data_IF_651109771937
#
_entry.id   IF_651109771937
#
_cell.length_a   1.000
_cell.length_b   1.000
_cell.length_c   1.000
_cell.angle_alpha   90.00
_cell.angle_beta   90.00
_cell.angle_gamma   90.00
#
_symmetry.space_group_name_H-M   'P 1'
#
loop_
_entity.id
_entity.type
_entity.pdbx_description
1 polymer ?
#
# COMPACT_ATOMS: atom_id res chain seq x y z
N UNK A 1 -8.65 -31.04 5.20
CA UNK A 1 -10.29 -29.91 4.53
C UNK A 1 -10.65 -28.88 5.39
N UNK A 2 -10.41 -29.40 6.94
CA UNK A 2 -11.13 -28.40 7.87
C UNK A 2 -10.48 -27.09 7.92
N UNK A 3 -9.79 -26.83 7.84
CA UNK A 3 -8.57 -26.23 8.01
C UNK A 3 -8.64 -24.76 7.16
N UNK A 4 -9.62 -24.95 5.95
CA UNK A 4 -9.91 -23.85 4.78
C UNK A 4 -11.10 -23.72 5.15
N UNK A 5 -11.87 -23.93 6.11
CA UNK A 5 -13.73 -23.86 6.17
C UNK A 5 -13.49 -22.31 7.25
N UNK A 6 -13.00 -21.98 7.86
CA UNK A 6 -12.95 -20.65 8.83
C UNK A 6 -11.90 -19.61 8.46
N UNK A 7 -12.31 -18.48 8.70
CA UNK A 7 -11.33 -17.38 8.52
C UNK A 7 -10.10 -17.55 9.68
N UNK A 8 -9.15 -17.25 8.91
CA UNK A 8 -7.77 -17.21 9.92
C UNK A 8 -7.27 -16.00 9.82
N UNK A 9 -7.20 -15.56 11.25
CA UNK A 9 -6.69 -14.38 12.13
C UNK A 9 -5.23 -14.36 11.13
N UNK A 10 -4.96 -12.68 11.16
CA UNK A 10 -3.79 -12.36 10.79
C UNK A 10 -2.87 -11.86 11.29
N UNK A 11 -1.50 -11.70 11.65
CA UNK A 11 -0.82 -11.08 12.51
C UNK A 11 -0.74 -9.61 12.14
N UNK A 12 -0.90 -8.52 12.70
CA UNK A 12 -0.49 -7.49 12.81
C UNK A 12 0.79 -7.53 11.44
N UNK A 13 1.18 -6.67 9.72
CA UNK A 13 2.15 -6.69 9.31
C UNK A 13 2.76 -5.02 8.97
N UNK A 14 3.29 -4.99 9.77
CA UNK A 14 3.66 -3.25 10.39
C UNK A 14 5.32 -3.79 8.96
N UNK A 15 5.54 -2.56 7.92
CA UNK A 15 6.33 -2.95 6.74
C UNK A 15 7.26 -1.71 6.83
N UNK A 16 6.94 -0.37 6.76
CA UNK A 16 7.57 0.60 6.59
C UNK A 16 7.35 1.88 6.73
N UNK A 17 8.07 3.30 6.85
CA UNK A 17 7.65 4.46 7.43
C UNK A 17 6.98 4.60 8.75
N UNK A 18 7.23 5.84 9.63
CA UNK A 18 7.12 5.88 10.66
C UNK A 18 5.86 6.51 11.12
N UNK A 19 5.32 5.77 11.82
CA UNK A 19 3.56 6.01 12.02
C UNK A 19 3.06 5.12 12.99
N UNK A 20 1.87 4.73 12.90
CA UNK A 20 1.07 3.72 12.97
C UNK A 20 0.07 4.04 14.20
N UNK A 21 0.17 4.94 14.40
CA UNK A 21 -0.95 5.42 15.79
C UNK A 21 -2.74 4.75 15.44
N UNK A 22 -3.13 5.32 14.12
CA UNK A 22 -4.18 5.38 13.93
C UNK A 22 -4.72 4.14 13.56
N UNK A 23 -3.64 3.14 12.73
CA UNK A 23 -3.57 1.67 12.69
C UNK A 23 -4.02 0.76 14.32
N UNK A 24 -3.08 1.21 14.86
CA UNK A 24 -2.85 0.96 16.49
C UNK A 24 -4.46 0.96 17.21
N UNK A 25 -5.25 2.14 16.73
CA UNK A 25 -6.39 2.60 17.02
C UNK A 25 -7.85 2.21 16.59
N UNK A 26 -7.75 1.81 15.19
CA UNK A 26 -8.34 0.54 14.32
C UNK A 26 -8.07 -0.50 14.91
N UNK A 27 -7.16 -1.22 15.50
CA UNK A 27 -7.70 -2.81 16.36
C UNK A 27 -7.53 -2.82 17.13
N UNK A 28 -7.91 -1.64 18.11
CA UNK A 28 -8.24 -1.32 19.15
C UNK A 28 -7.43 -1.91 20.51
N UNK A 29 -6.01 -1.55 19.73
CA UNK A 29 -4.95 -1.99 20.83
C UNK A 29 -4.65 -0.56 21.92
N UNK A 30 -4.43 -0.96 23.31
CA UNK A 30 -4.67 -0.37 24.65
C UNK A 30 -3.89 0.84 23.99
N UNK A 31 -2.73 0.90 24.21
CA UNK A 31 -2.09 1.97 24.06
C UNK A 31 -1.23 2.16 22.43
N UNK A 32 -2.21 3.03 21.74
CA UNK A 32 -1.84 3.12 20.54
C UNK A 32 -0.72 4.20 19.90
N UNK A 33 0.26 3.95 19.61
CA UNK A 33 1.53 4.99 19.62
C UNK A 33 2.16 4.83 18.03
N UNK A 34 2.51 6.01 17.67
CA UNK A 34 3.46 5.62 16.31
C UNK A 34 4.90 4.95 16.63
N UNK A 35 5.30 4.20 15.64
CA UNK A 35 6.03 3.42 15.70
C UNK A 35 7.78 3.70 14.66
N UNK A 36 8.80 2.92 14.36
CA UNK A 36 9.21 3.31 13.33
C UNK A 36 8.69 1.82 12.35
N UNK A 37 8.87 2.25 11.13
CA UNK A 37 7.99 0.91 10.19
C UNK A 37 6.66 0.88 10.55
N UNK A 38 5.75 1.83 11.50
CA UNK A 38 4.42 1.38 11.67
C UNK A 38 3.53 1.67 10.78
N UNK A 39 3.39 2.99 9.78
CA UNK A 39 2.81 3.52 8.90
C UNK A 39 2.11 2.70 7.99
N UNK A 40 2.64 2.03 7.31
CA UNK A 40 2.16 1.05 6.38
C UNK A 40 1.97 -0.60 7.19
N UNK A 41 0.53 -1.03 6.99
CA UNK A 41 0.24 -2.48 7.71
C UNK A 41 -0.03 -3.15 5.91
N UNK A 42 0.62 -4.32 5.83
CA UNK A 42 -0.05 -5.01 4.91
C UNK A 42 -0.47 -6.32 5.06
N UNK A 43 -2.46 -6.50 4.29
CA UNK A 43 -3.09 -7.11 4.92
C UNK A 43 -3.28 -8.17 3.96
N UNK A 44 -2.71 -9.87 4.16
CA UNK A 44 -3.37 -10.68 3.63
C UNK A 44 -2.05 -10.40 2.22
N UNK A 45 -0.89 -10.29 2.71
CA UNK A 45 0.20 -9.86 1.35
C UNK A 45 0.78 -11.15 1.45
N UNK A 46 1.07 -11.61 0.12
CA UNK A 46 2.03 -12.21 -0.65
C UNK A 46 3.01 -11.80 -1.00
N UNK A 47 3.26 -10.21 -1.27
CA UNK A 47 4.67 -9.78 -1.65
C UNK A 47 5.30 -9.25 -0.74
N UNK A 48 6.93 -9.87 -1.09
CA UNK A 48 7.67 -9.24 -0.36
C UNK A 48 8.01 -8.26 -0.93
N UNK A 49 8.66 -7.09 0.98
CA UNK A 49 8.95 -5.66 0.28
C UNK A 49 10.25 -5.71 -0.38
N UNK A 50 9.99 -4.45 -1.15
CA UNK A 50 11.25 -4.16 -1.28
C UNK A 50 12.39 -3.48 -0.65
N UNK A 51 12.39 -3.21 0.92
CA UNK A 51 12.77 -3.28 1.96
C UNK A 51 13.40 -4.31 2.70
N UNK A 52 13.55 -5.60 2.08
CA UNK A 52 13.65 -6.84 3.08
C UNK A 52 15.23 -7.19 2.93
N UNK A 53 15.40 -7.21 3.93
CA UNK A 53 17.14 -7.64 4.53
C UNK A 53 17.62 -8.95 5.02
N UNK A 54 18.73 -9.46 4.88
CA UNK A 54 18.87 -10.83 5.31
C UNK A 54 18.41 -10.90 6.36
N UNK A 55 18.22 -9.97 7.44
CA UNK A 55 17.44 -9.75 9.10
C UNK A 55 16.51 -10.01 8.83
N UNK A 56 15.70 -9.60 8.11
CA UNK A 56 14.23 -9.89 7.96
C UNK A 56 13.97 -10.10 6.40
N UNK A 57 14.07 -11.29 5.81
CA UNK A 57 13.99 -12.09 4.79
C UNK A 57 12.28 -11.64 4.09
N UNK A 58 11.81 -11.67 5.05
CA UNK A 58 10.27 -12.22 4.65
C UNK A 58 9.41 -11.22 5.18
N UNK A 59 9.87 -9.50 5.19
CA UNK A 59 9.51 -8.30 5.55
C UNK A 59 8.51 -8.51 4.15
N UNK A 60 7.36 -7.75 4.76
CA UNK A 60 6.03 -7.74 3.54
C UNK A 60 5.29 -8.88 3.53
N UNK A 61 5.44 -10.29 3.78
CA UNK A 61 4.66 -11.34 3.82
C UNK A 61 3.91 -11.13 4.88
N UNK A 62 2.53 -11.13 4.53
CA UNK A 62 1.53 -11.54 6.04
C UNK A 62 1.59 -13.25 6.42
N UNK A 63 1.89 -13.16 7.90
CA UNK A 63 1.50 -14.17 9.16
C UNK A 63 0.21 -14.58 9.27
N UNK A 64 0.12 -15.63 9.41
CA UNK A 64 -1.06 -16.07 9.62
C UNK A 64 -1.57 -17.18 10.84
N UNK A 65 -2.62 -16.91 11.91
CA UNK A 65 -2.83 -18.26 12.70
C UNK A 65 -3.53 -19.31 12.17
N UNK A 66 -2.94 -20.54 11.78
CA UNK A 66 -3.51 -21.77 11.67
C UNK A 66 -4.85 -21.66 12.44
N UNK A 67 -5.36 -22.83 12.37
CA UNK A 67 -6.68 -23.44 13.01
C UNK A 67 -6.23 -24.76 14.48
N UNK A 68 -5.02 -25.06 14.40
CA UNK A 68 -4.06 -25.89 15.35
C UNK A 68 -3.35 -25.05 16.52
N UNK A 69 -3.40 -23.31 16.21
CA UNK A 69 -2.61 -22.30 16.98
C UNK A 69 -0.89 -21.79 16.21
N UNK A 70 -0.74 -22.97 14.98
CA UNK A 70 0.29 -22.93 14.77
C UNK A 70 0.97 -21.13 13.83
N UNK A 71 2.12 -20.95 13.54
CA UNK A 71 1.71 -19.59 12.93
C UNK A 71 2.97 -19.75 11.24
N UNK A 72 2.15 -19.59 10.46
CA UNK A 72 3.14 -19.67 8.98
C UNK A 72 3.02 -18.55 8.46
N UNK A 73 3.59 -18.37 7.19
CA UNK A 73 3.43 -16.84 6.24
C UNK A 73 2.53 -17.33 5.37
N UNK A 74 1.69 -16.71 5.07
CA UNK A 74 0.60 -17.11 4.12
C UNK A 74 0.69 -17.35 2.79
N UNK A 75 1.98 -16.37 2.17
CA UNK A 75 2.99 -17.14 0.85
C UNK A 75 2.93 -18.57 0.66
N UNK A 76 3.55 -19.17 2.09
CA UNK A 76 3.92 -20.83 2.01
C UNK A 76 2.44 -21.78 2.17
N UNK A 77 1.81 -20.89 2.87
CA UNK A 77 0.11 -22.00 3.00
C UNK A 77 -0.72 -22.22 1.47
N UNK A 78 -0.47 -21.14 0.91
CA UNK A 78 -1.13 -21.01 -0.46
C UNK A 78 0.25 -21.66 -1.55
N UNK A 79 1.23 -22.04 -1.51
CA UNK A 79 2.12 -22.55 -2.10
C UNK A 79 1.92 -24.53 -1.83
N UNK A 80 1.60 -24.95 -0.80
CA UNK A 80 1.26 -25.89 -0.21
C UNK A 80 -0.01 -26.33 -0.86
N UNK A 81 -0.90 -25.72 -1.07
CA UNK A 81 -2.62 -25.79 -1.69
C UNK A 81 -2.86 -24.72 -2.41
N UNK A 82 -2.36 -24.39 -3.44
CA UNK A 82 -3.18 -23.18 -4.08
C UNK A 82 -4.41 -23.28 -4.82
N UNK A 83 -4.85 -24.47 -5.03
CA UNK A 83 -6.01 -24.14 -6.09
C UNK A 83 -7.11 -24.47 -4.68
N UNK A 84 -7.31 -24.97 -3.51
CA UNK A 84 -7.56 -25.19 -2.08
C UNK A 84 -8.12 -23.32 -1.61
N UNK A 85 -7.11 -22.78 -2.02
CA UNK A 85 -7.16 -21.42 -0.97
C UNK A 85 -7.65 -20.28 -2.65
N UNK A 86 -6.80 -20.51 -3.56
CA UNK A 86 -7.21 -19.23 -4.84
C UNK A 86 -8.40 -20.05 -5.95
N UNK A 87 -8.01 -21.37 -5.67
CA UNK A 87 -9.52 -21.71 -6.93
C UNK A 87 -8.80 -21.78 -8.12
N UNK A 88 -8.67 -23.55 -8.37
CA UNK A 88 -8.78 -23.62 -10.24
C UNK A 88 -8.35 -22.61 -10.94
N UNK A 89 -9.59 -21.91 -11.07
CA UNK A 89 -9.85 -20.93 -12.68
C UNK A 89 -8.50 -19.97 -12.30
N UNK A 90 -8.56 -19.86 -11.08
CA UNK A 90 -7.64 -18.48 -10.32
C UNK A 90 -6.01 -19.08 -10.66
N UNK A 91 -5.68 -19.75 -10.37
CA UNK A 91 -4.10 -20.68 -10.68
C UNK A 91 -4.30 -20.79 -12.21
N UNK A 92 -5.31 -21.42 -12.89
CA UNK A 92 -5.01 -21.07 -14.53
C UNK A 92 -4.27 -19.88 -15.12
N UNK A 93 -5.09 -18.80 -14.61
CA UNK A 93 -5.27 -17.80 -14.70
C UNK A 93 -3.53 -16.80 -14.50
N UNK A 94 -3.73 -16.32 -13.06
CA UNK A 94 -2.60 -15.96 -12.20
C UNK A 94 -1.75 -16.70 -11.83
N UNK A 95 -1.79 -18.16 -11.57
CA UNK A 95 -0.77 -18.95 -10.57
C UNK A 95 -1.21 -18.22 -8.94
N UNK A 96 -0.39 -18.51 -8.69
CA UNK A 96 -0.07 -18.04 -6.81
C UNK A 96 0.02 -16.54 -6.58
N UNK A 97 -0.57 -15.34 -8.12
CA UNK A 97 -0.51 -14.28 -7.49
C UNK A 97 -1.69 -13.95 -6.95
N UNK A 98 -1.95 -12.85 -6.26
CA UNK A 98 -3.50 -12.37 -6.03
C UNK A 98 -3.35 -11.25 -6.86
N UNK A 99 -2.30 -10.67 -7.89
CA UNK A 99 -2.78 -9.25 -8.48
C UNK A 99 -2.81 -7.98 -7.86
N UNK A 100 -3.47 -8.18 -6.37
CA UNK A 100 -2.98 -7.09 -5.50
C UNK A 100 -2.43 -7.24 -4.06
N UNK A 101 -2.52 -6.05 -3.67
CA UNK A 101 -2.38 -5.75 -2.11
C UNK A 101 -2.62 -5.04 -1.55
N UNK A 102 -3.54 -5.28 -0.48
CA UNK A 102 -4.13 -4.55 0.26
C UNK A 102 -3.70 -3.74 1.24
N UNK A 103 -3.45 -2.49 1.87
CA UNK A 103 -3.03 -1.87 2.49
C UNK A 103 -3.43 -0.87 3.57
N UNK A 104 -2.80 -0.96 4.70
CA UNK A 104 -3.49 0.09 5.99
C UNK A 104 -2.56 1.30 5.72
N UNK A 105 -3.22 2.68 5.55
CA UNK A 105 -1.89 3.39 5.56
C UNK A 105 -2.29 4.59 6.67
N UNK A 106 -1.09 4.85 7.35
CA UNK A 106 -1.53 6.09 8.47
C UNK A 106 -0.30 6.99 8.80
N UNK A 107 -0.40 7.83 7.43
CA UNK A 107 0.17 9.30 7.22
C UNK A 107 1.31 10.18 8.38
N UNK A 108 1.96 9.77 9.01
CA UNK A 108 2.49 10.64 9.50
C UNK A 108 3.19 11.52 9.68
N UNK A 109 3.80 11.80 8.16
CA UNK A 109 4.43 12.70 7.66
C UNK A 109 4.06 12.65 6.08
N UNK A 110 4.27 13.33 5.25
CA UNK A 110 3.92 13.14 3.62
C UNK A 110 5.05 12.02 3.22
N UNK A 111 3.74 11.18 2.47
CA UNK A 111 4.55 10.10 1.67
C UNK A 111 5.41 10.90 0.24
N UNK A 112 6.52 9.79 0.01
CA UNK A 112 6.97 10.90 -1.22
C UNK A 112 6.03 10.48 -2.32
N UNK A 113 6.10 11.75 -3.58
CA UNK A 113 5.35 12.03 -4.57
C UNK A 113 6.45 10.92 -5.71
N UNK A 114 5.12 10.04 -5.98
CA UNK A 114 5.29 9.07 -6.58
C UNK A 114 4.10 8.63 -7.82
N UNK A 115 4.80 7.86 -9.02
CA UNK A 115 4.14 7.70 -10.06
C UNK A 115 3.65 6.26 -10.36
N UNK A 116 3.28 5.26 -10.61
CA UNK A 116 3.01 3.85 -11.09
C UNK A 116 3.08 3.76 -12.39
N UNK A 117 3.75 2.54 -13.00
CA UNK A 117 3.28 2.16 -14.51
C UNK A 117 2.31 1.77 -14.61
N UNK A 118 1.40 2.17 -16.04
CA UNK A 118 0.52 1.70 -16.72
C UNK A 118 1.04 0.20 -16.95
N UNK A 119 -0.12 -0.56 -17.13
CA UNK A 119 -0.18 -1.96 -17.60
C UNK A 119 0.92 -2.40 -18.35
N UNK A 120 0.56 -1.05 -19.85
CA UNK A 120 1.41 -0.93 -20.99
C UNK A 120 3.06 -0.93 -20.52
N UNK A 121 3.38 0.35 -19.88
CA UNK A 121 4.65 0.17 -19.52
C UNK A 121 5.38 -0.70 -18.64
N UNK A 122 4.37 -1.52 -17.35
CA UNK A 122 5.07 -2.42 -16.89
C UNK A 122 4.86 -3.68 -17.41
N UNK A 123 4.58 -3.73 -18.58
CA UNK A 123 4.63 -5.01 -19.75
C UNK A 123 6.32 -4.34 -20.21
N UNK A 124 6.38 -3.32 -21.14
CA UNK A 124 7.37 -2.76 -21.65
C UNK A 124 8.71 -3.03 -21.20
N UNK A 125 8.95 -2.28 -19.80
CA UNK A 125 9.82 -1.87 -18.78
C UNK A 125 10.23 -2.80 -18.09
N UNK A 126 9.47 -3.65 -17.82
CA UNK A 126 9.77 -4.54 -16.09
C UNK A 126 9.31 -5.82 -16.81
N UNK A 127 8.79 -6.16 -17.58
CA UNK A 127 7.89 -7.60 -18.02
C UNK A 127 7.32 -7.98 -17.04
N UNK A 128 6.47 -7.16 -16.61
CA UNK A 128 6.00 -7.73 -15.69
C UNK A 128 4.01 -7.05 -16.63
N UNK A 129 3.06 -8.61 -15.90
CA UNK A 129 1.38 -8.72 -16.28
C UNK A 129 0.91 -7.61 -15.58
N UNK A 130 1.46 -6.64 -14.58
CA UNK A 130 0.51 -5.96 -13.88
C UNK A 130 1.12 -4.74 -14.01
N UNK A 131 0.25 -3.64 -14.26
CA UNK A 131 0.54 -2.08 -13.60
C UNK A 131 0.35 -2.15 -12.12
N UNK A 132 0.11 -0.90 -11.87
CA UNK A 132 -0.08 -0.24 -10.50
C UNK A 132 -0.81 0.79 -10.39
N UNK A 133 -2.19 0.54 -10.57
CA UNK A 133 -3.20 0.92 -10.52
C UNK A 133 -4.05 1.10 -8.72
N UNK A 134 -4.49 2.12 -7.99
CA UNK A 134 -4.78 2.22 -6.83
C UNK A 134 -6.03 2.57 -6.71
N UNK A 135 -6.48 2.15 -5.61
CA UNK A 135 -7.51 2.84 -4.87
C UNK A 135 -7.50 3.49 -3.21
N UNK A 136 -7.83 4.60 -3.22
CA UNK A 136 -7.84 4.77 -1.71
C UNK A 136 -9.11 5.15 -1.28
N UNK A 137 -9.31 4.60 0.14
CA UNK A 137 -10.59 4.98 0.74
C UNK A 137 -9.90 5.53 1.80
N UNK A 138 -10.65 6.72 2.72
CA UNK A 138 -10.31 7.35 3.54
C UNK A 138 -11.07 6.97 5.04
N UNK A 139 -10.14 6.03 5.52
CA UNK A 139 -10.73 5.66 6.65
C UNK A 139 -10.71 6.79 7.81
N UNK A 140 -10.12 7.09 7.87
CA UNK A 140 -10.11 8.91 9.32
C UNK A 140 -8.59 10.12 8.76
N UNK A 141 -8.55 10.89 9.89
CA UNK A 141 -7.52 11.67 9.67
C UNK A 141 -7.04 12.06 10.85
N UNK A 142 -5.53 12.28 10.78
CA UNK A 142 -5.02 12.79 12.50
C UNK A 142 -5.40 14.00 12.75
N UNK A 143 -5.64 14.64 13.52
CA UNK A 143 -5.30 16.32 13.63
C UNK A 143 -3.94 16.96 14.40
N UNK A 144 -3.26 16.17 14.89
CA UNK A 144 -1.91 16.43 14.95
C UNK A 144 -1.01 16.72 13.91
N UNK A 145 -1.66 16.82 13.11
CA UNK A 145 -0.36 17.49 11.72
C UNK A 145 -0.43 19.07 11.64
N UNK A 146 0.13 19.59 10.60
CA UNK A 146 0.60 20.93 10.54
C UNK A 146 -0.41 21.97 9.93
N UNK A 147 -1.00 21.03 8.95
CA UNK A 147 -2.00 21.32 8.18
C UNK A 147 -3.06 20.65 7.80
N UNK A 148 -4.60 21.21 7.36
CA UNK A 148 -5.22 19.69 7.03
C UNK A 148 -5.16 18.83 6.00
N UNK A 149 -5.06 17.51 6.15
CA UNK A 149 -4.75 16.17 5.58
C UNK A 149 -5.25 16.60 4.24
N UNK A 150 -3.91 16.43 3.21
CA UNK A 150 -4.64 16.13 1.72
C UNK A 150 -3.70 15.16 1.36
N UNK A 151 -4.04 15.09 -0.33
CA UNK A 151 -3.43 14.15 -1.45
C UNK A 151 -3.26 15.54 -2.24
N UNK A 152 -1.91 14.40 -2.96
CA UNK A 152 -1.31 15.13 -4.27
C UNK A 152 -2.33 14.30 -5.81
N UNK A 153 -2.55 14.12 -6.33
CA UNK A 153 -3.35 13.63 -7.31
C UNK A 153 -3.74 14.25 -8.87
N UNK A 154 -2.74 13.76 -10.02
CA UNK A 154 -2.31 14.41 -10.66
C UNK A 154 -1.75 16.05 -11.34
N UNK A 155 -1.56 16.24 -12.27
CA UNK A 155 -0.48 17.14 -12.71
C UNK A 155 -1.65 18.96 -13.04
N UNK A 156 -1.19 19.92 -12.86
CA UNK A 156 -1.84 20.67 -12.85
C UNK A 156 -2.03 21.00 -14.36
N UNK A 157 -3.18 21.84 -14.94
CA UNK A 157 -3.34 21.48 -16.65
C UNK A 157 -2.07 22.43 -17.19
N UNK A 158 -1.24 23.37 -16.57
CA UNK A 158 -0.40 24.04 -17.41
C UNK A 158 1.07 23.03 -17.20
N UNK A 159 1.26 22.09 -16.31
CA UNK A 159 2.17 21.64 -16.17
C UNK A 159 2.57 20.91 -17.67
N UNK A 160 3.80 21.24 -18.22
CA UNK A 160 4.56 20.66 -19.61
C UNK A 160 5.54 19.47 -18.99
N UNK A 161 5.58 18.89 -20.00
CA UNK A 161 6.49 18.03 -19.70
C UNK A 161 8.30 18.56 -19.57
N UNK A 162 8.72 19.94 -20.56
CA UNK A 162 9.59 20.32 -20.18
C UNK A 162 10.08 21.00 -18.55
N UNK A 163 8.98 21.78 -18.32
CA UNK A 163 8.52 21.91 -16.97
C UNK A 163 8.96 20.88 -15.83
N UNK A 164 7.98 20.09 -15.88
CA UNK A 164 8.72 18.84 -15.16
C UNK A 164 9.93 18.32 -15.45
N UNK A 165 10.73 17.83 -16.29
CA UNK A 165 11.49 17.29 -16.63
C UNK A 165 12.72 18.06 -15.76
N UNK A 166 12.73 19.81 -16.03
CA UNK A 166 13.61 20.79 -15.40
C UNK A 166 13.91 20.33 -13.94
N UNK A 167 12.59 20.37 -13.23
CA UNK A 167 12.46 20.09 -11.92
C UNK A 167 13.11 19.19 -11.31
N UNK A 168 12.71 17.79 -11.98
CA UNK A 168 13.35 16.27 -11.85
C UNK A 168 14.76 16.64 -11.75
N UNK A 169 15.22 17.23 -12.74
CA UNK A 169 16.89 17.07 -13.08
C UNK A 169 17.25 17.65 -11.85
N UNK A 170 16.73 19.07 -11.60
CA UNK A 170 16.94 19.45 -10.09
C UNK A 170 16.99 18.79 -8.81
N UNK A 171 15.90 17.74 -8.71
CA UNK A 171 15.83 17.78 -7.47
C UNK A 171 14.85 17.97 -6.33
N UNK A 172 14.49 18.84 -7.33
CA UNK A 172 13.61 20.34 -6.45
C UNK A 172 11.88 19.58 -6.25
N UNK A 173 12.14 18.48 -5.15
CA UNK A 173 11.18 17.85 -4.96
C UNK A 173 9.73 18.50 -4.26
N UNK A 174 10.03 19.80 -3.69
CA UNK A 174 8.80 20.61 -2.78
C UNK A 174 8.35 21.60 -4.56
N UNK A 175 9.23 21.91 -5.98
CA UNK A 175 8.29 22.21 -6.53
C UNK A 175 7.87 21.09 -7.65
N UNK A 176 8.16 19.51 -7.55
CA UNK A 176 7.46 18.85 -8.18
C UNK A 176 6.14 18.34 -7.70
N UNK A 177 6.11 18.68 -6.35
CA UNK A 177 4.18 18.74 -5.64
C UNK A 177 3.44 19.71 -5.61
N UNK A 178 4.36 21.06 -5.95
CA UNK A 178 3.35 21.96 -6.35
C UNK A 178 2.70 22.12 -8.08
N UNK A 179 3.13 21.71 -8.78
CA UNK A 179 2.82 20.94 -9.83
C UNK A 179 1.28 19.85 -9.70
N UNK A 180 1.68 19.33 -8.75
CA UNK A 180 0.24 18.24 -8.49
C UNK A 180 -0.99 18.97 -7.69
N UNK A 181 -2.08 18.45 -8.10
CA UNK A 181 -3.64 19.16 -7.58
C UNK A 181 -3.37 18.56 -6.18
N UNK A 182 -3.52 19.84 -5.35
CA UNK A 182 -3.79 19.33 -3.81
C UNK A 182 -4.95 19.18 -3.26
N UNK A 183 -5.35 18.01 -3.11
CA UNK A 183 -7.42 17.56 -2.93
C UNK A 183 -7.07 17.60 -1.02
N UNK A 184 -8.05 18.58 -0.42
CA UNK A 184 -8.21 17.82 0.87
C UNK A 184 -9.17 16.81 1.05
N UNK A 185 -9.00 16.10 2.04
CA UNK A 185 -9.54 14.82 2.38
C UNK A 185 -10.30 14.31 3.23
N UNK A 186 -11.67 13.66 3.59
CA UNK A 186 -12.44 13.50 4.52
C UNK A 186 -12.77 11.97 4.59
N UNK A 187 -13.04 11.13 5.74
CA UNK A 187 -13.31 10.51 6.20
C UNK A 187 -14.60 10.31 5.00
N UNK A 188 -14.83 8.56 4.52
CA UNK A 188 -15.77 8.40 3.68
C UNK A 188 -15.05 8.32 2.28
N UNK A 189 -14.88 9.09 1.73
CA UNK A 189 -13.94 9.36 0.50
C UNK A 189 -13.32 8.15 -0.22
N UNK A 190 -13.30 8.23 -1.30
CA UNK A 190 -12.39 7.14 -2.63
C UNK A 190 -11.81 8.13 -3.78
N UNK A 191 -10.69 7.56 -3.41
CA UNK A 191 -9.81 8.13 -4.89
C UNK A 191 -9.69 7.19 -5.63
N UNK A 192 -9.88 7.42 -7.09
CA UNK A 192 -9.39 6.19 -7.76
C UNK A 192 -7.71 6.81 -8.68
N UNK A 193 -6.60 6.12 -8.49
CA UNK A 193 -5.62 6.65 -8.70
C UNK A 193 -4.64 5.40 -9.83
N UNK A 194 -5.22 5.90 -11.30
CA UNK A 194 -4.67 5.21 -12.34
C UNK A 194 -3.41 5.06 -12.50
N UNK A 195 -2.36 3.69 -12.97
CA UNK A 195 -1.39 3.80 -13.48
C UNK A 195 -0.92 5.24 -13.98
N UNK A 196 0.00 5.64 -14.40
CA UNK A 196 0.88 7.06 -14.69
C UNK A 196 0.49 7.89 -14.67
N UNK A 197 -0.31 8.07 -12.98
CA UNK A 197 -0.86 9.50 -12.71
C UNK A 197 -0.05 10.07 -11.20
N UNK A 198 0.64 10.97 -10.87
CA UNK A 198 1.66 11.31 -9.86
C UNK A 198 0.61 11.40 -8.88
N UNK A 199 1.08 10.98 -7.50
CA UNK A 199 0.44 10.79 -6.56
C UNK A 199 0.99 10.92 -4.96
N UNK A 200 0.65 11.44 -4.08
CA UNK A 200 1.37 11.16 -2.68
C UNK A 200 0.30 11.52 -1.51
N UNK A 201 -0.19 10.48 -0.80
CA UNK A 201 -0.88 10.89 0.87
C UNK A 201 0.10 12.09 1.44
N UNK A 202 -0.33 13.48 1.76
CA UNK A 202 -0.09 14.27 2.77
C UNK A 202 -0.53 13.84 4.01
N UNK A 203 0.43 14.70 4.76
CA UNK A 203 0.58 14.22 6.70
C UNK A 203 -1.10 13.83 7.00
N UNK A 204 -1.39 13.30 7.61
CA UNK A 204 -2.40 12.70 8.89
C UNK A 204 -3.55 12.24 7.82
N UNK A 205 -3.01 11.65 6.62
CA UNK A 205 -4.58 10.61 5.83
C UNK A 205 -4.24 9.30 6.52
N UNK A 206 -5.32 8.86 6.60
CA UNK A 206 -5.39 6.88 7.06
C UNK A 206 -6.34 6.48 6.35
N UNK A 207 -5.63 5.57 5.61
CA UNK A 207 -6.37 5.05 4.26
C UNK A 207 -6.71 3.77 4.24
N UNK A 208 -6.97 3.22 3.39
CA UNK A 208 -7.25 1.98 3.09
C UNK A 208 -6.93 1.57 1.58
N UNK A 209 -5.60 1.18 1.19
CA UNK A 209 -5.24 1.10 -0.32
C UNK A 209 -5.58 -0.30 -0.70
N UNK A 210 -6.05 -0.26 -2.06
CA UNK A 210 -6.27 -1.70 -2.78
C UNK A 210 -5.56 -1.00 -4.08
N UNK A 211 -4.62 -1.83 -4.51
CA UNK A 211 -3.48 -1.35 -5.49
C UNK A 211 -3.48 -2.56 -6.24
#
# INVERSE_FOLDING_TARGET
>A
MEIYNRPWPLVPNKVRADGGRELDRFRGVEHPADTPNGAEAWVGSLTRANGATPENPNLGYAEVILPDGTRDFLVNVVKRTPETILGKKHMEKYGTSLGMLIKMLDAKAPFLLQCHPTRENARKYWNSRFGKEECWYVLGTRKDVPEPPYILLGFKEDITREKFEAAYRKGDAALLESFCHKIPVQPGESYMIPGGVPHALGAGCFVAEIQ
#
